data_IF_337533236832
#
_entry.id   IF_337533236832
#
_cell.length_a   1.000
_cell.length_b   1.000
_cell.length_c   1.000
_cell.angle_alpha   90.00
_cell.angle_beta   90.00
_cell.angle_gamma   90.00
#
_symmetry.space_group_name_H-M   'P 1'
#
loop_
_entity.id
_entity.type
_entity.pdbx_description
1 polymer ?
#
# COMPACT_ATOMS: atom_id res chain seq x y z
N UNK A 1 -9.62 -4.03 4.71
CA UNK A 1 -10.54 -5.06 4.60
C UNK A 1 -11.38 -3.92 5.36
N UNK A 2 -12.68 -3.72 5.06
CA UNK A 2 -13.68 -3.07 5.90
C UNK A 2 -13.66 -3.85 7.63
N UNK A 3 -14.47 -3.27 8.43
CA UNK A 3 -14.98 -4.33 9.13
C UNK A 3 -16.23 -4.53 9.10
N UNK A 4 -16.13 -5.86 9.22
CA UNK A 4 -17.90 -6.77 9.10
C UNK A 4 -18.80 -6.36 9.61
N UNK A 5 -18.92 -5.67 10.94
CA UNK A 5 -19.72 -4.96 11.63
C UNK A 5 -20.09 -3.74 11.05
N UNK A 6 -19.45 -3.18 10.18
CA UNK A 6 -19.67 -2.16 9.58
C UNK A 6 -20.35 -2.61 8.16
N UNK A 7 -20.11 -3.52 7.56
CA UNK A 7 -20.90 -4.19 6.37
C UNK A 7 -22.51 -4.47 7.16
N UNK A 8 -22.22 -5.20 7.75
CA UNK A 8 -23.63 -5.64 8.83
C UNK A 8 -24.28 -4.82 8.93
N UNK A 9 -24.12 -3.44 9.58
CA UNK A 9 -24.80 -2.40 10.50
C UNK A 9 -25.06 -1.37 10.16
N UNK A 10 -24.40 -1.06 8.49
CA UNK A 10 -25.07 -0.17 7.83
C UNK A 10 -24.20 -0.48 6.07
N UNK A 11 -24.94 -1.49 5.60
CA UNK A 11 -24.46 -2.16 3.94
C UNK A 11 -24.78 -0.85 2.99
N UNK A 12 -25.96 0.22 2.97
CA UNK A 12 -26.19 1.16 2.17
C UNK A 12 -25.33 2.25 2.11
N UNK A 13 -24.14 2.71 3.40
CA UNK A 13 -23.02 3.22 3.68
C UNK A 13 -22.44 2.95 2.49
N UNK A 14 -21.75 1.31 2.68
CA UNK A 14 -20.69 0.70 1.92
C UNK A 14 -20.92 0.97 0.39
N UNK A 15 -22.27 0.51 -0.07
CA UNK A 15 -23.00 0.60 -1.24
C UNK A 15 -22.78 2.25 -1.99
N UNK A 16 -22.89 2.96 -0.70
CA UNK A 16 -23.04 4.44 -1.19
C UNK A 16 -21.38 4.78 -1.30
N UNK A 17 -20.65 4.89 -1.16
CA UNK A 17 -19.25 4.30 -0.95
C UNK A 17 -18.35 3.17 -2.18
N UNK A 18 -18.79 2.57 -2.60
CA UNK A 18 -18.97 2.04 -3.95
C UNK A 18 -19.36 2.29 -5.10
N UNK A 19 -20.47 3.17 -5.03
CA UNK A 19 -21.17 4.28 -6.14
C UNK A 19 -20.30 5.25 -6.43
N UNK A 20 -19.52 5.56 -5.50
CA UNK A 20 -18.67 6.89 -5.28
C UNK A 20 -17.39 6.70 -5.81
N UNK A 21 -16.72 5.41 -5.41
CA UNK A 21 -15.65 4.78 -6.48
C UNK A 21 -15.81 4.42 -7.73
N UNK A 22 -17.27 4.71 -8.80
CA UNK A 22 -17.69 4.23 -10.09
C UNK A 22 -17.50 2.38 -10.09
N UNK A 23 -17.88 1.89 -8.76
CA UNK A 23 -17.30 -0.10 -8.98
C UNK A 23 -18.27 -0.43 -9.05
N UNK A 24 -19.56 -0.04 -9.23
CA UNK A 24 -21.20 -0.94 -9.13
C UNK A 24 -20.92 -2.12 -9.42
N UNK A 25 -20.11 -2.90 -10.25
CA UNK A 25 -20.25 -4.23 -10.04
C UNK A 25 -19.74 -5.09 -8.96
N UNK A 26 -19.55 -4.47 -7.34
CA UNK A 26 -19.46 -4.60 -6.40
C UNK A 26 -20.53 -4.69 -5.53
N UNK A 27 -21.75 -3.48 -5.95
CA UNK A 27 -22.80 -3.81 -4.37
C UNK A 27 -23.22 -4.92 -4.31
N UNK A 28 -23.36 -6.17 -5.22
CA UNK A 28 -23.64 -7.37 -5.08
C UNK A 28 -22.70 -7.79 -3.91
N UNK A 29 -21.59 -8.00 -3.86
CA UNK A 29 -20.84 -8.56 -2.96
C UNK A 29 -21.47 -8.16 -1.66
N UNK A 30 -21.96 -6.75 -1.75
CA UNK A 30 -22.04 -6.19 0.21
C UNK A 30 -23.33 -7.27 0.44
N UNK A 31 -24.51 -7.50 -0.33
CA UNK A 31 -25.64 -8.43 0.15
C UNK A 31 -25.50 -9.62 0.31
N UNK A 32 -24.18 -10.59 -0.49
CA UNK A 32 -23.69 -11.50 -0.46
C UNK A 32 -22.91 -11.55 1.11
N UNK A 33 -22.04 -10.80 1.57
CA UNK A 33 -21.49 -10.30 3.13
C UNK A 33 -22.93 -10.33 4.09
N UNK A 34 -23.52 -9.68 3.96
CA UNK A 34 -24.31 -9.69 4.95
C UNK A 34 -25.71 -10.74 5.05
N UNK A 35 -25.46 -11.40 3.94
CA UNK A 35 -26.62 -12.67 3.97
C UNK A 35 -25.78 -13.98 4.55
N UNK A 36 -24.49 -14.08 4.17
CA UNK A 36 -23.25 -14.94 4.93
C UNK A 36 -23.09 -14.47 6.11
N UNK A 37 -23.04 -13.91 6.48
CA UNK A 37 -22.71 -13.31 8.02
C UNK A 37 -23.84 -13.42 8.93
N UNK A 38 -25.35 -13.55 8.28
CA UNK A 38 -26.53 -13.68 8.93
C UNK A 38 -26.27 -15.26 9.14
N UNK A 39 -26.06 -15.99 8.17
CA UNK A 39 -25.86 -17.35 8.34
C UNK A 39 -24.92 -17.76 9.11
N UNK A 40 -24.05 -17.42 8.91
CA UNK A 40 -22.78 -18.05 10.04
C UNK A 40 -23.20 -17.76 11.41
N UNK A 41 -23.54 -16.23 11.25
CA UNK A 41 -23.91 -16.08 13.05
C UNK A 41 -25.47 -17.00 13.92
N UNK A 42 -25.76 -17.64 12.48
CA UNK A 42 -27.21 -18.69 13.00
C UNK A 42 -26.69 -19.74 13.36
N UNK A 43 -25.97 -20.33 12.41
CA UNK A 43 -25.12 -21.47 12.76
C UNK A 43 -24.07 -21.65 14.01
N UNK A 44 -23.24 -20.61 14.54
CA UNK A 44 -22.57 -20.65 15.35
C UNK A 44 -23.19 -20.02 16.76
N UNK A 45 -24.50 -19.92 16.85
CA UNK A 45 -25.19 -19.51 17.89
C UNK A 45 -26.05 -20.96 18.22
N UNK A 46 -26.34 -21.67 17.06
CA UNK A 46 -26.89 -23.61 17.34
C UNK A 46 -25.70 -23.87 17.66
N UNK A 47 -24.61 -24.19 17.56
CA UNK A 47 -23.17 -24.84 17.47
C UNK A 47 -23.42 -24.93 18.79
N UNK A 48 -23.51 -23.36 19.44
CA UNK A 48 -23.27 -22.92 21.07
C UNK A 48 -24.09 -23.72 22.07
N UNK A 49 -25.32 -23.60 21.58
CA UNK A 49 -26.83 -24.54 21.99
C UNK A 49 -26.44 -25.75 21.80
N UNK A 50 -25.89 -26.70 21.09
CA UNK A 50 -25.61 -27.63 20.96
C UNK A 50 -24.33 -28.45 21.91
N UNK A 51 -23.20 -27.12 21.84
CA UNK A 51 -22.33 -27.17 22.62
C UNK A 51 -22.62 -28.10 24.16
N UNK A 52 -23.72 -26.90 24.94
CA UNK A 52 -24.12 -27.01 26.04
C UNK A 52 -25.12 -28.07 26.52
N UNK A 53 -26.43 -28.67 25.53
CA UNK A 53 -26.70 -29.91 25.24
C UNK A 53 -26.36 -30.82 25.69
N UNK A 54 -25.12 -31.06 24.64
CA UNK A 54 -24.17 -32.35 24.95
C UNK A 54 -23.52 -32.27 26.40
N UNK A 55 -22.53 -31.30 26.91
CA UNK A 55 -22.13 -31.04 28.04
C UNK A 55 -23.79 -31.79 29.20
N UNK A 56 -24.53 -31.21 29.29
CA UNK A 56 -25.65 -31.72 29.75
C UNK A 56 -26.23 -32.70 30.11
N UNK A 57 -26.40 -33.66 28.73
CA UNK A 57 -26.52 -34.96 28.63
C UNK A 57 -25.37 -35.98 28.89
N UNK A 58 -23.95 -35.55 28.67
CA UNK A 58 -22.61 -36.40 28.87
C UNK A 58 -22.95 -36.71 30.34
N UNK A 59 -23.22 -35.97 30.93
CA UNK A 59 -22.88 -36.08 32.40
C UNK A 59 -24.17 -36.65 32.93
N UNK A 60 -25.49 -36.60 32.81
CA UNK A 60 -26.43 -37.57 32.93
C UNK A 60 -26.27 -38.66 32.62
N UNK A 61 -25.35 -39.29 31.35
CA UNK A 61 -24.99 -40.53 31.31
C UNK A 61 -24.60 -41.33 32.13
N UNK A 62 -23.43 -40.40 32.69
CA UNK A 62 -22.60 -41.34 33.68
C UNK A 62 -23.71 -41.48 34.84
N UNK A 63 -24.53 -40.54 35.49
CA UNK A 63 -25.61 -40.83 36.45
C UNK A 63 -26.19 -41.84 35.97
N UNK A 64 -27.45 -42.41 34.75
CA UNK A 64 -27.75 -43.23 34.72
C UNK A 64 -27.21 -44.77 34.33
N UNK A 65 -25.96 -44.89 33.88
CA UNK A 65 -25.39 -46.14 34.35
C UNK A 65 -24.85 -45.91 35.44
N UNK A 66 -25.02 -45.25 36.84
CA UNK A 66 -24.34 -45.68 37.92
C UNK A 66 -25.90 -46.27 38.91
N UNK A 67 -26.81 -45.81 38.62
CA UNK A 67 -28.14 -46.37 38.47
C UNK A 67 -28.36 -47.77 37.83
N UNK A 68 -28.05 -48.13 37.35
CA UNK A 68 -28.22 -49.52 36.37
C UNK A 68 -29.44 -49.02 35.55
N UNK A 69 -29.33 -48.10 35.02
CA UNK A 69 -30.18 -47.45 33.70
C UNK A 69 -29.86 -47.94 32.04
N UNK A 70 -29.65 -48.97 31.90
CA UNK A 70 -28.66 -48.67 30.51
C UNK A 70 -29.77 -48.54 29.53
N UNK A 71 -30.96 -48.80 29.19
CA UNK A 71 -31.44 -48.88 27.85
C UNK A 71 -31.11 -46.78 27.93
N UNK A 72 -31.93 -46.12 29.05
CA UNK A 72 -31.99 -44.52 28.71
C UNK A 72 -30.74 -44.08 28.20
N UNK A 73 -29.81 -45.06 29.28
CA UNK A 73 -28.05 -44.37 29.07
C UNK A 73 -27.53 -44.66 27.41
N UNK A 74 -28.09 -45.78 27.05
CA UNK A 74 -27.83 -46.09 24.93
C UNK A 74 -28.92 -45.28 24.66
N UNK A 75 -29.84 -44.75 24.77
CA UNK A 75 -30.82 -43.74 23.61
C UNK A 75 -30.19 -42.48 23.93
N UNK A 76 -29.91 -42.10 25.30
CA UNK A 76 -28.98 -40.64 25.62
C UNK A 76 -27.42 -40.87 24.72
N UNK A 77 -26.99 -41.63 24.62
CA UNK A 77 -25.55 -41.87 23.88
C UNK A 77 -26.08 -41.09 22.59
N UNK A 78 -27.32 -41.67 22.07
CA UNK A 78 -27.31 -41.70 20.11
C UNK A 78 -27.77 -40.24 20.16
N UNK A 79 -28.16 -39.92 21.03
CA UNK A 79 -28.63 -38.22 21.11
C UNK A 79 -27.59 -37.46 21.35
N UNK A 80 -26.29 -37.71 21.96
CA UNK A 80 -25.34 -37.60 22.22
C UNK A 80 -24.22 -37.14 20.86
N UNK A 81 -24.41 -38.47 20.00
CA UNK A 81 -23.66 -38.67 18.75
C UNK A 81 -24.11 -37.75 17.44
N UNK A 82 -25.64 -37.66 17.42
CA UNK A 82 -26.42 -37.00 16.58
C UNK A 82 -26.04 -35.51 16.75
N UNK A 83 -26.01 -34.66 18.05
CA UNK A 83 -25.25 -33.49 17.91
C UNK A 83 -24.26 -33.51 17.71
N UNK A 84 -23.47 -34.43 18.14
CA UNK A 84 -22.06 -34.43 17.63
C UNK A 84 -21.89 -34.20 15.87
N UNK A 85 -22.36 -34.97 15.46
CA UNK A 85 -22.45 -35.08 13.93
C UNK A 85 -22.95 -33.73 13.43
N UNK A 86 -24.21 -32.75 14.23
CA UNK A 86 -24.65 -31.84 13.22
C UNK A 86 -23.58 -30.80 14.00
N UNK A 87 -23.22 -30.81 15.09
CA UNK A 87 -21.94 -29.84 15.34
C UNK A 87 -20.54 -29.86 14.02
N UNK A 88 -20.49 -30.80 13.98
CA UNK A 88 -19.20 -31.05 12.80
C UNK A 88 -20.11 -30.38 11.51
N UNK A 89 -21.12 -30.79 11.32
CA UNK A 89 -21.36 -30.06 9.89
C UNK A 89 -21.58 -28.57 10.01
N UNK A 90 -22.20 -27.86 11.26
CA UNK A 90 -22.32 -26.66 11.17
C UNK A 90 -20.70 -26.01 11.08
N UNK A 91 -19.61 -26.73 12.31
CA UNK A 91 -18.26 -26.00 12.07
C UNK A 91 -17.65 -25.99 10.51
N UNK A 92 -17.92 -27.11 10.11
CA UNK A 92 -17.48 -27.07 8.54
C UNK A 92 -18.35 -25.89 7.80
N UNK A 93 -19.64 -25.62 8.11
CA UNK A 93 -20.35 -24.38 7.19
C UNK A 93 -19.78 -23.20 7.71
N UNK A 94 -19.25 -22.62 9.04
CA UNK A 94 -18.38 -21.54 9.37
C UNK A 94 -17.69 -21.52 8.40
N UNK A 95 -16.68 -22.70 8.31
CA UNK A 95 -15.13 -22.29 8.13
C UNK A 95 -15.63 -22.08 6.30
N UNK A 96 -16.67 -22.57 5.89
CA UNK A 96 -16.78 -22.70 4.16
C UNK A 96 -17.38 -21.24 4.40
N UNK A 97 -18.11 -20.32 4.75
CA UNK A 97 -18.46 -18.97 5.23
C UNK A 97 -17.61 -17.89 5.09
N UNK A 98 -16.72 -18.15 6.42
CA UNK A 98 -15.94 -17.64 6.57
C UNK A 98 -14.67 -17.45 5.64
N UNK A 99 -14.07 -18.28 4.99
CA UNK A 99 -13.68 -17.92 3.47
C UNK A 99 -14.29 -17.05 2.69
N UNK A 100 -15.52 -17.63 1.91
CA UNK A 100 -16.22 -16.77 0.80
C UNK A 100 -16.89 -15.46 1.96
N UNK A 101 -16.79 -14.86 2.83
CA UNK A 101 -16.95 -13.42 3.37
C UNK A 101 -15.53 -13.09 2.93
N UNK A 102 -14.71 -13.87 3.78
CA UNK A 102 -12.85 -13.13 3.95
C UNK A 102 -12.81 -12.88 2.23
N UNK A 103 -13.31 -13.54 1.37
CA UNK A 103 -12.91 -13.72 -0.56
C UNK A 103 -13.23 -12.24 -0.84
N UNK A 104 -14.65 -11.71 -0.29
CA UNK A 104 -15.63 -10.99 -0.85
C UNK A 104 -15.10 -9.63 -0.04
N UNK A 105 -15.15 -9.64 1.13
CA UNK A 105 -13.94 -8.44 1.74
C UNK A 105 -13.09 -7.99 1.55
N UNK A 106 -12.14 -8.87 0.92
CA UNK A 106 -11.04 -8.65 0.41
C UNK A 106 -11.07 -7.49 -0.82
N UNK A 107 -12.08 -7.59 -2.13
CA UNK A 107 -12.53 -6.74 -3.14
C UNK A 107 -13.41 -5.63 -2.44
N UNK A 108 -14.28 -5.77 -1.62
CA UNK A 108 -14.54 -4.45 -1.13
C UNK A 108 -14.12 -3.38 -0.63
N UNK A 109 -13.91 -2.05 -1.61
CA UNK A 109 -13.36 -0.96 -1.06
C UNK A 109 -13.30 -0.69 0.11
N UNK A 110 -12.12 0.14 0.32
CA UNK A 110 -11.96 1.05 2.06
C UNK A 110 -13.01 2.03 1.93
N UNK A 111 -13.79 2.75 2.68
CA UNK A 111 -14.47 3.35 2.88
C UNK A 111 -13.46 4.89 2.53
N UNK A 112 -13.69 6.04 1.40
CA UNK A 112 -13.17 7.04 1.36
C UNK A 112 -13.35 8.52 2.78
N UNK A 113 -12.38 9.29 2.38
CA UNK A 113 -12.88 10.13 3.23
C UNK A 113 -13.58 11.24 3.14
N UNK A 114 -14.25 12.01 3.92
CA UNK A 114 -15.56 12.91 2.85
C UNK A 114 -15.30 14.14 2.69
N UNK A 115 -13.75 14.56 2.44
CA UNK A 115 -13.36 15.53 1.65
C UNK A 115 -12.40 15.28 0.33
N UNK A 116 -12.65 13.91 -0.21
CA UNK A 116 -12.67 13.42 -1.30
C UNK A 116 -13.07 13.58 -2.45
N UNK A 117 -12.90 14.24 -3.70
CA UNK A 117 -13.04 15.06 -4.47
C UNK A 117 -13.78 13.18 -5.35
N UNK A 118 -15.06 13.67 -6.02
CA UNK A 118 -15.71 13.13 -6.37
C UNK A 118 -15.38 13.11 -7.83
N UNK A 119 -14.76 11.72 -8.59
CA UNK A 119 -14.94 12.26 -10.04
C UNK A 119 -14.33 10.58 -10.40
N UNK A 120 -14.65 10.52 -11.60
CA UNK A 120 -14.06 9.39 -12.43
C UNK A 120 -13.02 8.17 -12.70
N UNK A 121 -12.35 9.19 -12.79
CA UNK A 121 -10.37 8.79 -13.20
C UNK A 121 -9.74 9.75 -13.10
N UNK A 122 -8.53 9.59 -12.90
CA UNK A 122 -7.15 10.41 -12.72
C UNK A 122 -7.34 12.02 -13.34
N UNK A 123 -7.89 12.40 -14.59
CA UNK A 123 -7.86 12.98 -15.66
C UNK A 123 -8.71 14.47 -14.66
N UNK A 124 -9.82 13.94 -13.55
CA UNK A 124 -10.55 15.08 -12.35
C UNK A 124 -10.10 14.48 -11.18
N UNK A 125 -8.47 14.03 -11.05
CA UNK A 125 -7.68 14.64 -9.88
C UNK A 125 -8.06 16.45 -9.63
N UNK A 126 -7.72 16.99 -8.20
CA UNK A 126 -8.08 18.01 -7.87
C UNK A 126 -6.62 18.53 -8.33
N UNK A 127 -6.14 19.44 -8.30
CA UNK A 127 -4.83 20.33 -7.84
C UNK A 127 -5.65 21.37 -6.65
N UNK A 128 -3.90 21.10 -5.61
CA UNK A 128 -4.50 21.52 -4.22
C UNK A 128 -3.56 23.13 -4.21
N UNK A 129 -2.20 22.74 -4.58
CA UNK A 129 -1.38 23.44 -3.93
C UNK A 129 -0.38 23.43 -5.42
N UNK A 130 0.46 24.69 -5.28
CA UNK A 130 1.59 25.03 -6.03
C UNK A 130 2.90 25.59 -5.42
N UNK A 131 4.16 24.68 -4.97
CA UNK A 131 5.26 25.09 -4.16
C UNK A 131 6.46 25.60 -5.47
N UNK A 132 7.17 26.58 -5.21
CA UNK A 132 7.99 27.05 -6.38
C UNK A 132 7.58 27.55 -7.92
N UNK A 133 8.45 28.33 -8.48
CA UNK A 133 7.50 29.14 -9.80
C UNK A 133 8.13 27.79 -10.82
N UNK A 134 7.24 27.33 -11.57
CA UNK A 134 7.45 27.19 -13.30
C UNK A 134 8.13 27.78 -14.10
N UNK A 135 9.74 27.14 -14.09
CA UNK A 135 10.38 28.05 -15.19
C UNK A 135 10.48 27.48 -16.58
N UNK A 136 10.29 28.28 -17.81
CA UNK A 136 10.67 27.65 -19.28
C UNK A 136 11.86 28.62 -19.80
N UNK A 137 13.15 28.09 -19.63
CA UNK A 137 14.28 28.53 -20.36
C UNK A 137 13.96 29.21 -21.73
N UNK A 138 14.73 29.89 -21.98
CA UNK A 138 14.69 30.86 -23.43
C UNK A 138 15.50 29.74 -24.50
N UNK A 139 16.40 28.29 -23.57
CA UNK A 139 17.07 27.46 -24.59
C UNK A 139 16.02 26.34 -24.94
N UNK A 140 16.42 25.28 -25.57
CA UNK A 140 15.53 23.93 -25.78
C UNK A 140 16.19 22.69 -24.69
N UNK A 141 14.99 22.30 -24.28
CA UNK A 141 15.43 21.17 -23.01
C UNK A 141 15.29 19.99 -23.77
N UNK A 142 16.52 19.08 -24.15
CA UNK A 142 16.47 18.09 -24.59
C UNK A 142 15.76 16.86 -23.70
N UNK A 143 15.73 16.19 -24.65
CA UNK A 143 15.04 14.63 -24.01
C UNK A 143 16.00 13.86 -23.24
N UNK A 144 15.31 13.41 -21.79
CA UNK A 144 16.47 13.35 -20.79
C UNK A 144 17.23 12.34 -20.96
N UNK A 145 16.72 11.22 -21.81
CA UNK A 145 17.92 10.47 -22.73
C UNK A 145 18.65 10.64 -23.58
N UNK A 146 18.73 11.71 -23.97
CA UNK A 146 19.84 12.83 -24.86
C UNK A 146 20.34 13.81 -23.88
N UNK A 147 20.06 14.22 -23.04
CA UNK A 147 20.54 14.68 -21.79
C UNK A 147 21.97 14.16 -21.04
N UNK A 148 21.44 12.40 -20.61
CA UNK A 148 22.48 11.88 -20.23
C UNK A 148 23.14 11.19 -21.21
N UNK A 149 22.85 10.87 -21.88
CA UNK A 149 23.70 10.33 -23.17
C UNK A 149 25.06 11.17 -23.39
N UNK A 150 24.67 12.63 -23.95
CA UNK A 150 25.55 13.75 -23.87
C UNK A 150 26.73 13.79 -23.08
N UNK A 151 26.42 13.05 -21.71
CA UNK A 151 27.33 13.08 -20.88
C UNK A 151 27.81 11.73 -20.15
N UNK A 152 27.55 10.86 -21.22
CA UNK A 152 28.28 9.47 -21.10
C UNK A 152 27.17 8.67 -19.96
N UNK A 153 26.48 9.53 -19.44
CA UNK A 153 25.76 8.42 -17.90
C UNK A 153 24.24 7.66 -18.04
N UNK A 154 24.14 6.85 -19.19
CA UNK A 154 23.13 6.07 -19.52
C UNK A 154 23.64 5.31 -20.53
N UNK A 155 23.33 3.85 -20.68
CA UNK A 155 23.07 3.08 -21.67
C UNK A 155 22.12 1.86 -21.92
N UNK A 156 20.75 2.42 -22.57
CA UNK A 156 19.90 1.52 -23.05
C UNK A 156 19.93 0.39 -23.66
N UNK A 157 20.94 0.37 -25.01
CA UNK A 157 20.85 -0.62 -25.41
C UNK A 157 21.98 -1.81 -24.64
N UNK A 158 22.70 -1.34 -24.17
CA UNK A 158 23.31 -2.32 -23.17
C UNK A 158 22.00 -3.19 -22.04
N UNK A 159 21.26 -2.68 -21.51
CA UNK A 159 20.10 -2.80 -20.64
C UNK A 159 19.04 -3.88 -21.55
N UNK A 160 19.04 -3.29 -22.83
CA UNK A 160 17.97 -4.22 -23.74
C UNK A 160 18.64 -5.56 -23.95
N UNK A 161 19.80 -5.78 -24.25
CA UNK A 161 21.13 -6.80 -24.39
C UNK A 161 20.57 -7.83 -23.04
N UNK A 162 20.77 -7.33 -21.98
CA UNK A 162 21.07 -8.03 -20.53
C UNK A 162 19.68 -8.68 -20.29
N UNK A 163 18.78 -7.49 -20.41
CA UNK A 163 17.33 -7.87 -19.61
C UNK A 163 16.19 -7.33 -20.29
N UNK A 164 16.39 -6.64 -21.41
CA UNK A 164 15.32 -6.21 -22.29
C UNK A 164 14.85 -5.04 -22.24
N UNK A 165 13.24 -4.42 -22.93
CA UNK A 165 13.17 -3.41 -22.62
C UNK A 165 12.54 -3.03 -20.90
N UNK A 166 12.17 -1.25 -20.97
CA UNK A 166 11.67 -1.17 -19.42
C UNK A 166 12.89 -1.62 -18.53
N UNK A 167 14.45 -1.42 -19.27
CA UNK A 167 15.84 -1.68 -18.11
C UNK A 167 16.51 -0.11 -18.07
N UNK A 168 17.49 -0.48 -17.68
CA UNK A 168 18.43 0.80 -17.83
C UNK A 168 19.91 0.35 -16.97
N UNK A 169 21.09 1.00 -17.68
CA UNK A 169 21.80 0.79 -16.76
C UNK A 169 22.63 2.68 -16.65
N UNK A 170 22.71 3.23 -15.62
CA UNK A 170 23.49 4.41 -15.43
C UNK A 170 24.73 4.59 -15.25
N UNK A 171 25.20 5.28 -15.39
CA UNK A 171 27.45 4.99 -15.25
C UNK A 171 27.86 6.70 -15.24
N UNK A 172 28.78 6.88 -14.64
CA UNK A 172 29.60 8.27 -14.31
C UNK A 172 29.18 8.72 -13.55
N UNK A 173 28.83 9.70 -13.53
CA UNK A 173 28.04 11.39 -12.66
C UNK A 173 26.63 11.07 -12.55
N UNK A 174 26.04 10.65 -14.24
CA UNK A 174 24.19 9.99 -13.37
C UNK A 174 24.34 8.66 -12.40
N UNK A 175 24.91 7.94 -12.45
CA UNK A 175 25.02 7.08 -11.07
C UNK A 175 25.08 7.27 -9.75
N UNK A 176 26.03 8.41 -10.08
CA UNK A 176 26.72 8.86 -9.00
C UNK A 176 25.07 9.98 -7.93
N UNK A 177 25.14 10.75 -9.39
CA UNK A 177 23.70 11.62 -8.16
C UNK A 177 22.47 10.94 -8.57
N UNK A 178 22.03 9.55 -8.83
CA UNK A 178 21.12 8.57 -8.35
C UNK A 178 21.29 8.54 -6.97
N UNK A 179 22.32 7.90 -6.96
CA UNK A 179 22.73 7.53 -5.57
C UNK A 179 22.69 8.84 -4.72
N UNK A 180 23.25 9.87 -5.00
CA UNK A 180 23.71 10.81 -4.64
C UNK A 180 21.77 11.33 -3.76
N UNK A 181 20.40 11.58 -4.69
CA UNK A 181 19.67 11.68 -4.23
C UNK A 181 19.30 10.45 -3.06
N UNK A 182 19.38 8.94 -3.65
CA UNK A 182 18.91 8.53 -2.34
C UNK A 182 18.99 8.65 -1.03
N UNK A 183 20.64 8.81 -1.24
CA UNK A 183 21.78 9.17 0.30
C UNK A 183 21.33 10.39 0.68
N UNK A 184 20.49 11.39 -0.05
CA UNK A 184 20.54 12.35 0.61
C UNK A 184 18.94 12.33 1.21
N UNK A 185 17.79 11.72 0.43
CA UNK A 185 16.87 11.47 0.73
C UNK A 185 16.35 10.55 2.28
N UNK A 186 17.11 9.66 2.17
CA UNK A 186 17.45 9.19 3.30
C UNK A 186 17.87 9.82 4.88
N UNK A 187 18.98 10.74 4.42
CA UNK A 187 19.74 11.39 5.45
C UNK A 187 18.43 12.65 6.11
N UNK A 188 17.55 13.29 5.20
CA UNK A 188 16.58 14.33 5.23
C UNK A 188 15.30 13.61 6.05
N UNK A 189 15.12 12.02 5.72
CA UNK A 189 13.94 11.61 6.61
C UNK A 189 14.49 11.27 8.01
N UNK A 190 15.82 10.82 8.33
CA UNK A 190 16.29 10.43 9.39
C UNK A 190 16.75 12.27 10.21
N UNK A 191 16.65 13.30 9.80
CA UNK A 191 16.39 14.63 10.29
C UNK A 191 15.48 15.19 10.65
N UNK A 192 14.17 14.59 10.30
CA UNK A 192 12.66 14.52 10.32
C UNK A 192 12.20 13.41 11.33
N UNK A 193 12.98 12.64 11.93
CA UNK A 193 12.97 11.69 13.27
C UNK A 193 12.38 10.53 12.71
N UNK A 194 12.27 9.94 11.25
CA UNK A 194 11.94 8.69 10.95
C UNK A 194 13.00 7.70 11.49
N UNK A 195 12.79 6.66 11.58
CA UNK A 195 13.92 5.41 11.82
C UNK A 195 14.50 4.49 10.54
N UNK A 196 15.61 4.94 10.26
CA UNK A 196 15.77 4.36 8.83
C UNK A 196 16.01 2.62 9.04
N UNK A 197 15.34 2.01 8.07
CA UNK A 197 15.08 0.80 7.79
C UNK A 197 15.40 -0.21 6.70
N UNK A 198 16.61 -1.18 6.38
CA UNK A 198 16.30 -1.75 5.83
C UNK A 198 15.67 -3.16 5.61
N UNK A 199 14.57 -3.35 4.57
CA UNK A 199 13.69 -4.46 5.12
C UNK A 199 13.91 -5.57 3.98
N UNK A 200 13.78 -6.52 3.87
CA UNK A 200 13.73 -8.06 3.02
C UNK A 200 13.10 -7.32 1.60
N UNK A 201 13.72 -7.75 0.41
CA UNK A 201 13.10 -7.51 -0.59
C UNK A 201 12.16 -8.61 -1.70
N UNK A 202 11.88 -9.32 -0.43
CA UNK A 202 10.70 -10.34 -0.96
C UNK A 202 10.26 -10.68 -0.17
N UNK A 203 8.74 -10.87 -0.06
CA UNK A 203 7.45 -10.98 0.83
C UNK A 203 6.81 -12.52 0.76
N UNK A 204 6.57 -13.17 1.54
CA UNK A 204 5.24 -14.11 1.43
C UNK A 204 3.91 -13.91 0.84
N UNK A 205 3.13 -14.44 0.16
CA UNK A 205 1.48 -14.18 -0.06
C UNK A 205 0.95 -13.51 0.67
N UNK A 206 1.04 -14.40 1.98
CA UNK A 206 -0.05 -13.66 2.79
C UNK A 206 0.60 -12.01 2.89
N UNK A 207 1.98 -11.44 3.52
CA UNK A 207 2.08 -10.44 3.49
C UNK A 207 1.74 -9.20 2.20
N UNK A 208 1.75 -9.61 1.20
CA UNK A 208 1.55 -9.22 0.04
C UNK A 208 -0.27 -8.86 -0.23
N UNK A 209 -0.77 -9.80 0.24
CA UNK A 209 -2.22 -9.61 -0.01
C UNK A 209 -2.91 -9.02 1.06
N UNK A 210 -2.43 -8.50 2.11
CA UNK A 210 -2.65 -7.76 3.40
C UNK A 210 -2.20 -6.52 3.11
N UNK A 211 -1.44 -6.25 2.21
CA UNK A 211 -1.06 -4.46 1.62
C UNK A 211 -1.43 -4.13 0.52
N UNK A 212 -1.91 -5.31 -0.35
CA UNK A 212 -2.81 -4.51 -1.36
C UNK A 212 -3.76 -5.72 -1.98
N UNK A 213 -4.40 -5.01 -3.28
CA UNK A 213 -5.37 -5.63 -3.62
C UNK A 213 -5.10 -6.94 -4.68
N UNK A 214 -5.90 -8.16 -4.92
CA UNK A 214 -5.61 -9.00 -5.98
C UNK A 214 -4.99 -9.16 -7.20
N UNK A 215 -6.26 -7.88 -7.77
CA UNK A 215 -5.84 -7.35 -9.00
C UNK A 215 -4.48 -6.64 -8.84
N UNK A 216 -4.05 -5.53 -8.31
CA UNK A 216 -2.55 -5.19 -7.77
C UNK A 216 -1.55 -6.17 -7.88
N UNK A 217 -1.71 -7.16 -7.30
CA UNK A 217 -0.99 -8.30 -7.26
C UNK A 217 -0.62 -9.30 -8.44
N UNK A 218 -1.39 -9.18 -9.15
CA UNK A 218 -1.35 -9.99 -10.65
C UNK A 218 -0.77 -9.38 -11.52
N UNK A 219 -1.29 -8.06 -11.45
CA UNK A 219 -0.66 -6.95 -12.46
C UNK A 219 0.76 -6.85 -12.42
N UNK A 220 0.53 -6.29 -11.25
CA UNK A 220 2.84 -5.79 -10.86
C UNK A 220 3.32 -6.61 -10.39
N UNK A 221 2.88 -7.37 -9.85
CA UNK A 221 4.15 -8.34 -8.97
C UNK A 221 4.76 -9.49 -9.88
N UNK A 222 6.36 -9.65 -9.65
CA UNK A 222 7.02 -10.81 -10.01
C UNK A 222 6.80 -12.25 -8.66
N UNK A 223 6.70 -13.27 -9.19
CA UNK A 223 6.89 -14.84 -7.96
C UNK A 223 7.84 -14.95 -8.59
N UNK A 224 8.33 -15.33 -7.71
CA UNK A 224 9.61 -16.21 -7.33
C UNK A 224 9.36 -17.53 -7.90
N UNK A 225 9.54 -18.66 -9.13
CA UNK A 225 8.89 -19.69 -9.20
C UNK A 225 9.15 -20.93 -8.48
N UNK A 226 8.10 -21.65 -7.80
CA UNK A 226 8.22 -22.75 -7.08
C UNK A 226 8.35 -22.39 -5.37
N UNK A 227 8.20 -21.02 -5.03
CA UNK A 227 8.11 -20.36 -3.66
C UNK A 227 7.15 -19.44 -3.26
N UNK A 228 6.90 -19.57 -2.34
CA UNK A 228 5.85 -18.67 -1.57
C UNK A 228 6.89 -17.40 -1.16
N UNK A 229 7.15 -16.87 -2.29
CA UNK A 229 8.07 -15.17 -2.23
C UNK A 229 7.55 -14.30 -3.50
N UNK A 230 7.54 -13.27 -3.48
CA UNK A 230 7.20 -12.12 -4.21
C UNK A 230 8.39 -11.02 -4.09
N UNK A 231 8.90 -10.63 -5.40
CA UNK A 231 9.77 -9.73 -5.59
C UNK A 231 9.20 -8.35 -4.78
N UNK A 232 9.34 -7.57 -4.31
CA UNK A 232 8.58 -6.39 -3.68
C UNK A 232 8.83 -4.65 -5.09
N UNK A 233 7.46 -4.74 -5.07
CA UNK A 233 6.97 -3.37 -5.99
C UNK A 233 7.38 -2.20 -5.12
N UNK A 234 7.47 -2.22 -3.68
CA UNK A 234 7.70 -0.90 -2.71
C UNK A 234 8.45 -1.78 -1.38
N UNK A 235 8.96 -0.95 -0.81
CA UNK A 235 9.86 -1.16 0.46
C UNK A 235 8.23 -0.97 1.79
N UNK A 236 7.32 -0.50 1.49
CA UNK A 236 6.06 -0.19 2.34
C UNK A 236 5.37 -2.04 2.34
N UNK A 237 5.57 -2.90 1.56
CA UNK A 237 5.13 -4.40 1.67
C UNK A 237 5.60 -4.75 2.62
N UNK A 238 6.71 -4.77 2.98
CA UNK A 238 7.76 -4.97 3.86
C UNK A 238 8.05 -4.54 5.25
N UNK A 239 7.81 -3.10 4.84
CA UNK A 239 7.41 -2.65 6.52
C UNK A 239 6.78 -2.40 7.20
N UNK A 240 5.43 -2.62 6.39
CA UNK A 240 4.04 -2.90 7.27
C UNK A 240 3.89 -4.50 8.01
N UNK A 241 4.16 -5.17 6.79
CA UNK A 241 4.35 -6.52 6.82
C UNK A 241 5.32 -6.99 8.25
N UNK A 242 5.96 -5.98 8.74
CA UNK A 242 6.87 -6.18 9.78
C UNK A 242 5.72 -6.29 10.72
N UNK A 243 4.69 -5.87 10.83
CA UNK A 243 4.14 -5.66 11.37
C UNK A 243 2.95 -6.90 11.88
N UNK A 244 2.64 -7.94 11.12
CA UNK A 244 1.76 -8.94 11.09
C UNK A 244 1.88 -9.37 12.34
N UNK A 245 0.19 -9.66 12.75
CA UNK A 245 -0.28 -10.12 14.26
C UNK A 245 0.73 -9.92 15.40
N UNK A 246 0.77 -8.27 15.23
CA UNK A 246 1.45 -7.85 16.64
C UNK A 246 0.77 -6.91 16.88
N UNK A 247 0.75 -6.90 18.41
CA UNK A 247 0.08 -6.17 19.56
C UNK A 247 1.11 -4.59 19.94
N UNK A 248 0.68 -3.56 19.07
CA UNK A 248 2.04 -2.18 19.59
C UNK A 248 1.73 -1.63 21.09
N UNK A 249 2.46 -1.86 21.73
CA UNK A 249 1.64 -1.14 22.76
C UNK A 249 1.90 1.08 22.96
N UNK A 250 0.48 1.00 23.06
CA UNK A 250 -0.07 2.73 22.20
C UNK A 250 1.00 3.80 22.80
N UNK A 251 1.59 4.01 24.06
CA UNK A 251 2.48 4.68 24.36
C UNK A 251 3.52 4.62 23.06
N UNK A 252 4.02 3.44 22.42
CA UNK A 252 5.44 3.70 21.85
C UNK A 252 4.51 4.00 19.87
N UNK A 253 3.48 4.72 19.94
CA UNK A 253 2.98 5.22 18.86
C UNK A 253 3.05 6.71 18.78
N UNK A 254 3.55 7.38 17.57
CA UNK A 254 3.72 7.12 15.97
C UNK A 254 4.86 6.21 15.75
N UNK A 255 4.96 5.00 14.80
CA UNK A 255 6.12 4.26 14.36
C UNK A 255 5.89 5.28 13.18
N UNK A 256 7.80 5.85 13.14
CA UNK A 256 8.29 6.39 11.89
C UNK A 256 8.84 5.85 11.28
N UNK A 257 9.33 5.25 10.17
CA UNK A 257 10.05 4.51 9.49
C UNK A 257 9.64 5.04 7.95
N UNK A 258 11.10 4.50 7.50
CA UNK A 258 11.91 5.14 6.57
C UNK A 258 12.48 3.77 6.04
N UNK A 259 12.99 3.78 4.74
CA UNK A 259 13.81 2.46 4.33
C UNK A 259 13.50 2.69 2.74
N UNK A 260 15.00 2.47 2.37
CA UNK A 260 15.20 2.42 0.50
C UNK A 260 15.39 0.64 0.57
N UNK A 261 14.93 0.48 -0.47
CA UNK A 261 14.97 -0.44 -1.75
C UNK A 261 14.52 -0.61 -2.60
N UNK A 262 15.30 -1.49 -3.68
CA UNK A 262 14.55 -1.90 -5.03
C UNK A 262 13.33 -2.48 -5.36
N UNK A 263 12.75 -1.73 -5.82
CA UNK A 263 11.66 -1.84 -6.78
C UNK A 263 11.17 -2.75 -7.70
N UNK A 264 10.47 -3.96 -7.85
CA UNK A 264 10.18 -4.76 -9.03
C UNK A 264 8.70 -4.72 -9.70
N UNK A 265 8.42 -4.15 -10.81
CA UNK A 265 6.66 -4.32 -11.19
C UNK A 265 7.04 -4.27 -12.58
N UNK A 266 5.94 -5.45 -12.93
CA UNK A 266 5.32 -5.91 -14.12
C UNK A 266 5.20 -4.74 -15.14
N UNK A 267 4.51 -3.68 -14.78
CA UNK A 267 4.39 -2.53 -15.65
C UNK A 267 3.22 -3.25 -17.00
N UNK A 268 2.03 -3.92 -16.38
CA UNK A 268 1.43 -4.56 -17.57
C UNK A 268 0.54 -3.56 -17.89
N UNK A 269 0.03 -3.11 -19.19
CA UNK A 269 -0.69 -2.57 -19.89
C UNK A 269 -0.11 -1.10 -20.09
N UNK A 270 1.29 -0.78 -19.80
CA UNK A 270 1.75 0.87 -20.44
C UNK A 270 2.25 0.68 -21.58
N UNK A 271 1.65 1.21 -22.31
CA UNK A 271 1.79 1.48 -24.09
C UNK A 271 2.46 3.01 -24.11
N UNK A 272 2.85 3.46 -24.90
CA UNK A 272 3.49 5.26 -25.41
C UNK A 272 4.72 5.53 -25.32
N UNK A 273 4.54 6.85 -25.85
CA UNK A 273 6.00 7.42 -25.75
C UNK A 273 7.32 7.50 -24.75
N UNK A 274 6.61 7.40 -23.41
CA UNK A 274 6.90 7.39 -22.03
C UNK A 274 7.43 5.91 -21.88
N UNK A 275 7.68 4.62 -23.16
CA UNK A 275 8.58 3.43 -23.00
C UNK A 275 9.84 3.60 -23.30
N UNK A 276 10.28 5.20 -23.89
CA UNK A 276 11.75 5.83 -24.02
C UNK A 276 12.33 6.14 -22.73
N UNK A 277 13.43 5.69 -22.18
CA UNK A 277 14.31 6.41 -21.41
C UNK A 277 13.93 5.81 -19.60
N UNK A 278 13.91 6.56 -19.05
CA UNK A 278 13.83 5.87 -17.32
C UNK A 278 12.08 6.42 -16.61
N UNK A 279 11.10 6.64 -17.72
CA UNK A 279 9.87 7.17 -16.77
C UNK A 279 8.61 5.53 -16.10
N UNK A 280 8.98 4.73 -17.27
CA UNK A 280 8.25 3.10 -16.72
C UNK A 280 9.27 2.71 -16.84
N UNK A 281 9.59 2.08 -15.75
CA UNK A 281 10.93 0.70 -16.04
C UNK A 281 10.37 -0.17 -15.17
N UNK A 282 10.76 -1.68 -15.12
CA UNK A 282 10.31 -2.86 -14.15
C UNK A 282 11.60 -3.03 -13.19
N UNK A 283 12.55 -1.92 -12.81
CA UNK A 283 13.27 -2.12 -11.93
C UNK A 283 13.95 -0.83 -11.53
N UNK A 284 13.64 -0.22 -10.53
CA UNK A 284 14.38 0.98 -9.72
C UNK A 284 14.30 1.28 -8.37
N UNK A 285 14.85 1.88 -8.01
CA UNK A 285 15.01 2.27 -6.27
C UNK A 285 13.87 3.24 -5.87
N UNK A 286 13.95 3.33 -4.43
CA UNK A 286 12.69 4.19 -3.89
C UNK A 286 12.92 4.14 -2.29
N UNK A 287 12.87 5.53 -1.84
CA UNK A 287 13.07 5.88 -0.67
C UNK A 287 11.52 6.27 0.12
N UNK A 288 11.25 5.20 1.04
CA UNK A 288 9.50 5.06 1.55
C UNK A 288 9.91 5.82 2.63
N UNK A 289 8.46 6.82 2.93
CA UNK A 289 7.93 7.09 4.54
C UNK A 289 7.09 6.11 4.82
N UNK A 290 7.07 5.56 6.06
CA UNK A 290 5.87 4.57 6.82
C UNK A 290 5.35 4.88 8.21
N UNK A 291 4.17 5.50 8.09
CA UNK A 291 3.40 5.29 9.55
C UNK A 291 2.59 4.23 9.67
N UNK A 292 2.61 4.41 10.94
CA UNK A 292 1.71 2.90 11.89
C UNK A 292 1.38 4.20 13.12
N UNK A 293 0.38 4.21 13.28
CA UNK A 293 -0.26 5.69 14.22
C UNK A 293 -1.80 5.17 15.39
N UNK A 294 -2.36 6.13 15.77
CA UNK A 294 -3.38 6.08 16.25
C UNK A 294 -4.75 6.31 14.89
N UNK A 295 -5.85 6.39 14.99
CA UNK A 295 -6.71 6.69 14.28
C UNK A 295 -6.77 7.93 14.06
N UNK A 296 -6.87 8.51 15.52
CA UNK A 296 -7.04 10.16 15.40
C UNK A 296 -5.97 10.71 15.26
N UNK A 297 -4.82 10.06 14.68
CA UNK A 297 -3.42 10.70 14.29
C UNK A 297 -3.57 10.34 13.06
N UNK A 298 -4.16 10.32 12.46
CA UNK A 298 -3.77 9.43 10.85
C UNK A 298 -3.95 10.88 9.50
N UNK A 299 -4.92 11.39 9.95
CA UNK A 299 -4.71 12.60 8.88
C UNK A 299 -3.64 13.62 9.10
N UNK A 300 -3.70 13.96 10.05
CA UNK A 300 -2.30 14.85 10.73
C UNK A 300 -1.01 14.38 10.06
N UNK A 301 -0.72 12.94 10.28
CA UNK A 301 0.28 12.01 9.78
C UNK A 301 0.26 11.82 7.89
N UNK A 302 -0.78 12.05 7.29
CA UNK A 302 -0.97 12.07 6.01
C UNK A 302 -0.55 13.77 5.19
N UNK A 303 -0.90 14.84 6.47
CA UNK A 303 -0.54 15.93 5.74
C UNK A 303 1.11 16.31 5.68
N UNK A 304 1.65 15.70 7.24
CA UNK A 304 3.03 15.87 6.94
C UNK A 304 3.71 14.75 6.38
N UNK A 305 3.46 13.80 5.87
CA UNK A 305 3.92 12.94 4.76
C UNK A 305 3.97 13.73 3.50
N UNK A 306 3.25 14.07 3.02
CA UNK A 306 3.35 15.07 1.51
C UNK A 306 4.00 15.66 1.86
N UNK A 307 3.57 16.73 3.02
CA UNK A 307 4.44 17.91 3.01
C UNK A 307 6.29 17.62 2.77
N UNK A 308 6.41 16.42 3.23
CA UNK A 308 8.15 15.78 3.20
C UNK A 308 8.36 15.86 1.79
N UNK A 309 7.85 15.24 1.24
CA UNK A 309 8.14 15.18 0.07
C UNK A 309 8.01 16.33 -0.96
N UNK A 310 7.41 17.45 -0.28
CA UNK A 310 7.00 18.58 -1.46
C UNK A 310 8.47 19.51 -0.84
N UNK A 311 8.58 19.46 0.25
CA UNK A 311 9.91 20.09 0.93
C UNK A 311 11.27 19.28 -0.09
N UNK A 312 11.24 17.71 0.41
CA UNK A 312 12.82 17.21 -0.41
C UNK A 312 12.82 17.62 -2.32
N UNK A 313 11.58 17.81 -2.56
CA UNK A 313 11.63 18.42 -3.77
C UNK A 313 12.21 20.05 -4.64
N UNK A 314 11.42 21.03 -3.30
CA UNK A 314 11.90 22.31 -2.79
C UNK A 314 13.31 22.71 -2.47
N UNK A 315 13.94 21.59 -1.90
CA UNK A 315 15.44 21.65 -1.77
C UNK A 315 16.52 21.49 -2.56
N UNK A 316 15.72 20.73 -3.74
CA UNK A 316 16.22 19.99 -4.83
C UNK A 316 16.03 21.58 -6.30
N UNK A 317 15.37 22.50 -6.37
CA UNK A 317 14.93 23.56 -6.72
C UNK A 317 14.08 23.44 -7.52
N UNK A 318 13.27 21.95 -7.75
CA UNK A 318 12.22 21.52 -8.36
C UNK A 318 10.58 21.97 -7.45
N UNK A 319 10.13 22.85 -8.79
CA UNK A 319 8.47 23.31 -8.87
C UNK A 319 8.04 22.10 -9.14
N UNK A 320 6.82 22.40 -7.26
CA UNK A 320 5.73 20.46 -7.42
C UNK A 320 4.40 21.40 -7.36
N UNK A 321 3.39 20.59 -7.49
CA UNK A 321 2.26 20.77 -7.00
C UNK A 321 1.68 19.71 -6.41
N UNK A 322 0.73 19.98 -5.73
CA UNK A 322 -0.31 18.44 -5.33
C UNK A 322 -1.41 18.61 -5.76
N UNK A 323 -2.14 17.40 -6.09
CA UNK A 323 -3.07 16.89 -6.81
C UNK A 323 -3.51 15.96 -5.33
N UNK A 324 -5.02 16.42 -5.25
CA UNK A 324 -6.06 15.44 -4.70
C UNK A 324 -6.28 14.34 -5.74
N UNK A 325 -5.80 13.01 -5.04
CA UNK A 325 -6.85 11.77 -6.02
C UNK A 325 -8.50 11.85 -5.84
N UNK A 326 -9.33 11.98 -6.74
CA UNK A 326 -10.44 11.50 -6.98
C UNK A 326 -10.97 10.23 -6.80
N UNK A 327 -12.26 10.05 -6.22
CA UNK A 327 -12.66 8.86 -5.34
C UNK A 327 -12.59 7.60 -6.32
N UNK A 328 -12.39 7.97 -7.91
CA UNK A 328 -12.32 6.96 -8.95
C UNK A 328 -10.86 6.36 -9.19
N UNK A 329 -10.05 6.85 -8.62
CA UNK A 329 -9.19 7.55 -8.80
C UNK A 329 -8.39 6.09 -7.82
N UNK A 330 -8.70 6.35 -6.89
CA UNK A 330 -8.39 5.72 -5.65
C UNK A 330 -8.54 4.25 -5.61
N UNK A 331 -7.08 3.52 -5.16
CA UNK A 331 -7.06 2.11 -5.03
C UNK A 331 -7.75 1.98 -3.81
N UNK A 332 -8.26 0.62 -3.71
CA UNK A 332 -9.58 -0.01 -2.94
C UNK A 332 -8.88 -0.07 -1.24
N UNK A 333 -7.49 -0.07 -0.63
CA UNK A 333 -7.40 0.13 0.35
C UNK A 333 -7.30 1.62 0.77
N UNK A 334 -6.84 2.20 -0.10
CA UNK A 334 -6.90 3.92 0.38
C UNK A 334 -8.48 4.67 0.84
N UNK A 335 -7.97 5.32 1.99
CA UNK A 335 -9.25 6.20 2.33
C UNK A 335 -8.73 7.76 1.58
N UNK A 336 -7.39 8.23 1.78
CA UNK A 336 -7.72 9.09 0.78
C UNK A 336 -5.97 9.29 0.38
N UNK A 337 -5.81 10.00 -0.58
CA UNK A 337 -4.46 10.25 -1.78
C UNK A 337 -4.39 11.31 -2.16
N UNK A 338 -2.55 12.06 -1.95
CA UNK A 338 -2.16 13.09 -3.03
C UNK A 338 -1.01 12.65 -3.42
N UNK A 339 -0.94 13.06 -4.75
CA UNK A 339 0.05 12.95 -5.47
C UNK A 339 0.90 14.07 -5.63
N UNK A 340 1.99 14.21 -5.42
CA UNK A 340 2.74 14.90 -5.98
C UNK A 340 3.51 15.06 -7.26
N UNK A 341 3.59 16.19 -7.86
CA UNK A 341 3.98 16.34 -9.52
C UNK A 341 5.11 17.23 -9.17
N UNK A 342 6.17 17.00 -10.31
CA UNK A 342 7.33 17.85 -10.44
C UNK A 342 6.97 18.48 -12.10
N UNK A 343 7.09 19.62 -11.52
CA UNK A 343 7.17 20.51 -13.04
C UNK A 343 8.56 20.15 -14.14
N UNK A 344 7.83 19.84 -15.08
CA UNK A 344 8.74 19.29 -16.53
C UNK A 344 8.82 20.97 -17.33
N UNK A 345 9.96 21.15 -17.37
CA UNK A 345 10.20 22.93 -18.39
C UNK A 345 10.07 22.41 -19.55
N UNK A 346 10.25 21.08 -20.16
CA UNK A 346 10.74 20.57 -21.38
C UNK A 346 9.22 20.42 -22.23
N UNK A 347 7.87 19.37 -21.06
CA UNK A 347 6.62 19.18 -21.55
C UNK A 347 5.95 20.54 -21.12
N UNK A 348 6.04 21.18 -20.59
CA UNK A 348 5.41 22.54 -19.82
C UNK A 348 4.15 22.20 -18.89
N UNK A 349 4.43 20.68 -18.56
CA UNK A 349 3.06 20.16 -17.67
C UNK A 349 3.97 19.74 -16.37
N UNK A 350 3.71 18.86 -15.35
CA UNK A 350 3.42 18.63 -13.99
C UNK A 350 3.31 17.06 -14.66
N UNK A 351 3.91 15.99 -13.61
CA UNK A 351 3.83 14.75 -13.64
C UNK A 351 4.36 14.14 -12.55
N UNK A 352 3.73 13.12 -12.33
CA UNK A 352 3.95 12.59 -10.92
C UNK A 352 5.59 12.30 -10.36
N UNK A 353 5.61 12.12 -9.47
CA UNK A 353 7.29 12.07 -8.58
C UNK A 353 7.08 11.07 -7.34
N UNK A 354 5.86 11.14 -6.84
CA UNK A 354 5.31 10.70 -5.23
C UNK A 354 3.93 10.47 -5.23
N UNK A 355 3.67 9.78 -4.64
CA UNK A 355 2.21 9.50 -4.18
C UNK A 355 2.18 9.12 -2.47
N UNK A 356 1.35 9.88 -1.66
CA UNK A 356 1.12 10.26 -0.49
C UNK A 356 -0.59 8.79 0.02
N UNK A 357 -0.41 7.96 0.78
CA UNK A 357 -1.87 7.49 1.26
C UNK A 357 -1.86 7.28 2.25
N UNK A 358 -3.41 7.47 3.14
CA UNK A 358 -3.39 7.12 4.35
C UNK A 358 -4.50 5.99 4.08
N UNK A 359 -4.40 4.64 4.32
CA UNK A 359 -5.07 3.54 4.28
C UNK A 359 -5.93 3.05 5.34
N UNK A 360 -6.27 3.86 6.19
CA UNK A 360 -7.07 3.88 7.39
C UNK A 360 -6.56 2.41 7.82
N UNK A 361 -7.40 2.22 8.70
CA UNK A 361 -7.17 0.79 9.40
C UNK A 361 -7.30 -0.96 8.25
N UNK A 362 -7.19 -0.57 7.18
CA UNK A 362 -7.22 -1.48 5.95
C UNK A 362 -6.46 -2.83 5.95
N UNK A 363 -4.75 -2.36 5.87
CA UNK A 363 -4.22 -3.62 6.01
C UNK A 363 -3.60 -3.72 7.10
N UNK A 364 -4.07 -3.07 8.61
CA UNK A 364 -4.18 -3.73 9.69
C UNK A 364 -4.92 -4.53 10.27
N UNK A 365 -6.14 -4.33 9.05
CA UNK A 365 -7.23 -5.82 9.72
C UNK A 365 -6.64 -6.79 8.88
N UNK A 366 -6.42 -6.40 7.58
CA UNK A 366 -5.80 -7.82 7.07
C UNK A 366 -5.01 -8.34 7.28
N UNK A 367 -3.68 -8.02 8.08
CA UNK A 367 -2.14 -8.13 8.77
C UNK A 367 -2.55 -8.09 10.41
N UNK A 368 -3.90 -8.32 10.91
CA UNK A 368 -3.93 -8.59 12.60
C UNK A 368 -2.84 -7.21 13.42
N UNK A 369 -2.75 -6.22 12.84
CA UNK A 369 -1.92 -5.14 13.30
C UNK A 369 -2.90 -4.12 14.34
N UNK A 370 -2.37 -4.62 15.76
CA UNK A 370 -3.14 -4.11 16.25
C UNK A 370 -2.86 -2.89 17.67
N UNK A 371 -3.48 -1.93 17.91
CA UNK A 371 -2.74 -1.65 19.39
C UNK A 371 -3.44 -2.37 20.59
N UNK A 372 -2.49 -2.11 21.36
CA UNK A 372 -2.61 -2.44 22.94
C UNK A 372 -2.76 -0.90 23.76
N UNK A 373 -4.33 -1.20 24.11
CA UNK A 373 -4.80 -0.24 24.97
C UNK A 373 -5.73 -1.08 26.49
N UNK A 374 -4.76 -1.21 27.69
CA UNK A 374 -5.55 -1.18 28.82
C UNK A 374 -6.83 -1.33 28.96
N UNK A 375 -7.53 0.36 28.90
CA UNK A 375 -8.56 0.60 29.32
C UNK A 375 -9.75 0.80 28.52
N UNK A 376 -9.98 0.62 27.34
CA UNK A 376 -10.44 0.87 25.73
C UNK A 376 -10.39 -0.98 24.99
N UNK A 377 -9.68 -1.68 25.86
CA UNK A 377 -9.67 -2.98 25.00
C UNK A 377 -8.78 -2.49 23.61
N UNK A 378 -7.90 -3.42 22.54
CA UNK A 378 -7.31 -3.73 21.77
C UNK A 378 -8.40 -3.06 20.14
N UNK A 379 -7.69 -2.19 19.58
CA UNK A 379 -8.45 -1.88 18.43
C UNK A 379 -7.22 -1.79 17.42
N UNK A 380 -7.54 -1.23 15.96
CA UNK A 380 -6.52 -1.62 14.87
C UNK A 380 -5.74 -0.39 14.40
N UNK A 381 -4.55 -0.45 14.17
CA UNK A 381 -4.00 0.86 14.29
C UNK A 381 -4.35 1.10 12.68
N UNK A 382 -3.82 2.70 12.44
CA UNK A 382 -3.82 3.32 10.61
C UNK A 382 -2.51 3.19 10.41
N UNK A 383 -2.19 2.82 9.13
CA UNK A 383 -1.25 2.73 8.65
C UNK A 383 -1.35 4.35 7.27
N UNK A 384 -0.20 4.45 7.16
CA UNK A 384 0.21 5.78 5.82
C UNK A 384 1.29 5.40 5.58
N UNK A 385 1.86 5.55 4.08
CA UNK A 385 2.91 5.53 2.84
C UNK A 385 2.95 6.55 2.65
N UNK A 386 4.37 7.27 2.30
CA UNK A 386 3.86 8.57 1.01
C UNK A 386 5.62 7.77 0.60
N UNK A 387 6.14 8.30 -0.95
CA UNK A 387 7.58 8.40 -1.60
C UNK A 387 8.09 9.72 -0.97
N UNK A 388 9.15 9.11 -0.40
CA UNK A 388 10.48 10.20 -0.73
C UNK A 388 10.67 11.11 -1.95
N UNK A 389 11.04 9.79 -2.60
CA UNK A 389 11.74 9.85 -3.71
C UNK A 389 12.07 8.42 -4.51
N UNK A 390 11.75 8.73 -5.88
CA UNK A 390 11.89 7.09 -6.49
C UNK A 390 12.73 8.41 -7.57
N UNK A 391 14.29 7.26 -7.71
CA UNK A 391 15.05 8.39 -8.56
C UNK A 391 14.69 8.57 -10.21
N UNK A 392 14.00 7.58 -10.54
CA UNK A 392 13.93 7.35 -12.21
C UNK A 392 13.25 8.76 -12.68
N UNK A 393 11.98 9.19 -12.02
CA UNK A 393 11.36 10.23 -12.05
C UNK A 393 11.71 11.35 -11.69
N UNK A 394 12.45 11.30 -10.43
CA UNK A 394 13.41 12.54 -10.26
C UNK A 394 14.45 12.77 -10.94
N UNK A 395 15.05 12.05 -11.32
CA UNK A 395 16.15 12.35 -12.34
C UNK A 395 15.56 12.70 -13.98
N UNK A 396 14.57 12.34 -14.51
CA UNK A 396 13.97 13.36 -15.44
C UNK A 396 13.44 15.07 -15.07
N UNK A 397 13.13 15.32 -13.64
CA UNK A 397 12.20 16.41 -13.22
C UNK A 397 13.78 17.02 -12.82
N UNK A 398 14.88 16.35 -12.39
CA UNK A 398 16.20 17.25 -11.85
C UNK A 398 16.71 17.68 -13.17
N UNK A 399 16.95 16.89 -14.22
CA UNK A 399 18.03 17.45 -15.43
C UNK A 399 17.47 18.03 -15.82
N UNK A 400 15.82 18.45 -16.65
CA UNK A 400 14.70 19.15 -17.01
C UNK A 400 14.95 20.43 -16.34
N UNK A 401 15.02 20.63 -15.21
CA UNK A 401 15.02 22.19 -13.92
C UNK A 401 16.65 21.91 -13.99
N UNK A 402 17.65 21.62 -13.91
CA UNK A 402 19.06 22.04 -13.52
C UNK A 402 19.87 22.16 -15.23
N UNK A 403 19.54 21.92 -16.12
CA UNK A 403 20.10 22.05 -17.34
C UNK A 403 20.18 23.52 -17.62
N UNK A 404 21.53 23.73 -17.87
CA UNK A 404 22.17 24.89 -18.37
C UNK A 404 22.29 25.03 -19.85
N UNK A 405 22.10 26.38 -20.43
CA UNK A 405 22.40 26.73 -21.66
C UNK A 405 23.70 25.92 -22.42
N UNK A 406 25.07 26.09 -21.76
CA UNK A 406 25.90 25.29 -22.01
C UNK A 406 25.93 24.15 -22.13
N UNK A 407 25.09 22.66 -21.37
CA UNK A 407 24.81 21.84 -21.18
C UNK A 407 25.11 21.15 -19.86
N UNK A 408 25.62 22.14 -19.43
CA UNK A 408 26.61 21.71 -17.86
C UNK A 408 24.46 21.67 -17.18
N UNK A 409 25.05 20.72 -16.17
CA UNK A 409 24.09 20.10 -15.21
C UNK A 409 24.01 20.66 -13.72
N UNK A 410 23.84 21.96 -13.29
CA UNK A 410 23.60 22.25 -12.26
C UNK A 410 23.05 21.72 -10.91
N UNK A 411 24.28 21.29 -9.56
CA UNK A 411 24.12 20.76 -8.33
C UNK A 411 23.36 21.38 -7.69
N UNK A 412 22.43 21.15 -6.99
CA UNK A 412 22.21 22.00 -5.64
C UNK A 412 23.11 21.90 -4.43
N UNK A 413 22.45 22.73 -3.74
CA UNK A 413 23.83 22.60 -2.80
C UNK A 413 23.88 21.22 -1.70
N UNK A 414 22.71 20.43 -1.03
CA UNK A 414 22.15 19.74 -0.58
C UNK A 414 22.97 18.64 -1.27
N UNK A 415 23.04 18.77 -2.42
CA UNK A 415 23.80 16.99 -3.02
C UNK A 415 24.91 17.26 -3.28
N UNK A 416 26.00 18.47 -3.32
CA UNK A 416 27.16 18.56 -3.57
C UNK A 416 28.02 17.48 -2.10
N UNK A 417 27.93 17.26 -1.43
CA UNK A 417 28.48 16.68 -0.47
C UNK A 417 28.55 15.47 -0.93
N UNK A 418 27.28 14.26 -1.61
CA UNK A 418 27.11 13.11 -2.29
C UNK A 418 27.71 13.62 -3.14
N UNK A 419 28.22 13.76 -4.31
CA UNK A 419 28.62 14.34 -5.71
C UNK A 419 30.41 14.39 -5.35
N UNK A 420 30.95 14.26 -4.09
CA UNK A 420 32.59 14.58 -4.02
C UNK A 420 32.75 16.27 -4.22
N UNK A 421 31.79 17.21 -3.60
CA UNK A 421 32.20 18.85 -4.06
C UNK A 421 31.81 19.12 -5.39
N UNK A 422 31.21 18.70 -6.32
CA UNK A 422 30.90 18.77 -7.78
C UNK A 422 29.62 19.80 -7.62
N UNK A 423 30.13 21.01 -8.03
CA UNK A 423 28.58 21.52 -8.17
C UNK A 423 28.02 21.76 -9.89
N UNK A 424 28.34 20.91 -10.73
CA UNK A 424 28.00 20.44 -12.15
C UNK A 424 28.35 19.00 -12.46
N UNK A 425 27.47 18.68 -13.19
CA UNK A 425 27.94 17.83 -14.39
C UNK A 425 28.26 18.13 -15.45
N UNK A 426 29.36 17.86 -16.14
CA UNK A 426 29.30 18.08 -17.98
C UNK A 426 29.63 17.19 -18.99
#
# INVERSE_FOLDING_TARGET
MLDIKLVRNNPELVKENIRKKFQDEKLVMVDEVVAMDKEWREDHTRGDVLRNQRNVLSKQIGGMMARGERDKAEETKKEVKAMQDEMAALEAREAELEAEIRKRMLVIPNIIDESVPIGKDDSENVERERFGKPVVPDYEIPYHVDIMEKVNGIDIDAARRVSGNGFYYLKGDIARLHSAILSYARDFMINKGFTYCVPPFMNRSGVVSGVMSFAEMEGMMYKIENEDLYLIGTSEHSMIGSFIDTFIDEDTLPRTLTSYSPCFRKEVGAHGIEERGVYRVHQFEKQEMIVVCKPEDSMAWFDKLWSYTVEFFRSLDIPVRTLECCSGDLADLKVKSVDVEAWSPRQQKYFEVGSCSNLGDAQARRLGIRIKNKEKGNYFAHTLNNTVVAPPRTLIAFLENNLKADGTIAIPEPLRMYMGGKSFIE
#
